data_IF_976226291973
#
_entry.id   IF_976226291973
#
_cell.length_a   1.000
_cell.length_b   1.000
_cell.length_c   1.000
_cell.angle_alpha   90.00
_cell.angle_beta   90.00
_cell.angle_gamma   90.00
#
_symmetry.space_group_name_H-M   'P 1'
#
loop_
_entity.id
_entity.type
_entity.pdbx_description
1 polymer ?
#
# COMPACT_ATOMS: atom_id res chain seq x y z
N UNK A 1 6.63 -23.09 -11.89
CA UNK A 1 8.21 -22.26 -11.39
C UNK A 1 7.71 -20.83 -10.82
N UNK A 2 6.87 -19.99 -10.76
CA UNK A 2 6.88 -18.53 -10.63
C UNK A 2 5.54 -18.29 -9.96
N UNK A 3 4.87 -19.25 -9.44
CA UNK A 3 3.59 -18.92 -8.65
C UNK A 3 3.44 -18.83 -7.21
N UNK A 4 4.43 -20.04 -6.67
CA UNK A 4 4.36 -20.31 -5.67
C UNK A 4 5.22 -19.57 -4.61
N UNK A 5 5.33 -18.20 -4.53
CA UNK A 5 6.30 -17.07 -3.95
C UNK A 5 5.24 -15.47 -4.01
N UNK A 6 3.79 -15.82 -4.53
CA UNK A 6 2.93 -14.33 -4.96
C UNK A 6 1.92 -14.12 -3.83
N UNK A 7 1.91 -14.01 -2.89
CA UNK A 7 1.17 -13.54 -2.05
C UNK A 7 1.88 -12.15 -1.33
N UNK A 8 1.79 -11.10 -1.63
CA UNK A 8 1.94 -9.62 -0.72
C UNK A 8 0.28 -9.12 -1.10
N UNK A 9 -0.37 -9.30 -0.53
CA UNK A 9 -1.93 -8.23 -0.71
C UNK A 9 -1.06 -6.62 -0.45
N UNK A 10 -1.41 -6.42 -1.45
CA UNK A 10 -1.26 -4.26 -1.57
C UNK A 10 -2.85 -3.32 -0.77
N UNK A 11 -2.76 -2.59 -0.25
CA UNK A 11 -4.18 -1.94 0.32
C UNK A 11 -3.02 -0.64 -0.23
N UNK A 12 -3.77 -0.21 -0.82
CA UNK A 12 -3.73 1.85 -1.51
C UNK A 12 -4.52 2.31 -0.63
N UNK A 13 -3.96 3.64 -0.08
CA UNK A 13 -4.66 4.62 0.84
C UNK A 13 -4.36 6.11 0.23
N UNK A 14 -5.49 6.49 -0.10
CA UNK A 14 -5.60 7.75 -0.56
C UNK A 14 -6.80 8.39 0.17
N UNK A 15 -6.34 10.19 -0.16
CA UNK A 15 -6.95 11.09 0.15
C UNK A 15 -6.36 12.00 0.99
N UNK A 16 -7.29 12.95 1.39
CA UNK A 16 -6.84 14.15 2.38
C UNK A 16 -6.14 13.16 4.01
N UNK A 17 -4.98 13.19 4.09
CA UNK A 17 -4.32 12.60 5.19
C UNK A 17 -3.86 11.37 5.56
N UNK A 18 -3.80 11.07 4.36
CA UNK A 18 -3.45 9.53 3.63
C UNK A 18 -2.00 9.18 3.89
N UNK A 19 -0.84 10.66 3.49
CA UNK A 19 0.30 10.87 3.94
C UNK A 19 1.13 10.27 5.06
N UNK A 20 0.41 10.67 6.64
CA UNK A 20 0.55 10.56 7.61
C UNK A 20 0.14 9.13 8.00
N UNK A 21 -0.11 8.37 7.76
CA UNK A 21 -0.34 7.27 7.60
C UNK A 21 0.94 5.96 7.64
N UNK A 22 1.56 6.84 6.75
CA UNK A 22 2.81 5.90 6.04
C UNK A 22 3.71 5.88 7.23
N UNK A 23 3.26 6.77 8.29
CA UNK A 23 4.25 6.74 9.74
C UNK A 23 3.61 6.35 10.98
N UNK A 24 1.99 5.89 10.39
CA UNK A 24 1.32 5.12 11.66
C UNK A 24 1.95 4.05 12.32
N UNK A 25 2.50 3.94 13.30
CA UNK A 25 2.81 2.54 13.90
C UNK A 25 2.12 1.68 14.10
N UNK A 26 0.87 1.56 14.62
CA UNK A 26 0.17 0.47 14.32
C UNK A 26 -0.37 -0.10 13.10
N UNK A 27 -0.10 0.97 11.47
CA UNK A 27 0.05 0.45 10.05
C UNK A 27 0.89 0.09 9.83
N UNK A 28 2.13 0.31 10.53
CA UNK A 28 3.44 -0.04 9.95
C UNK A 28 3.63 -1.90 10.92
N UNK A 29 3.28 -1.42 11.61
CA UNK A 29 3.15 -3.30 12.48
C UNK A 29 2.24 -4.35 11.59
N UNK A 30 1.37 -3.61 10.79
CA UNK A 30 0.83 -4.55 10.22
C UNK A 30 1.02 -4.85 8.88
N UNK A 31 1.83 -4.00 8.23
CA UNK A 31 2.58 -3.95 6.66
C UNK A 31 3.69 -4.61 6.88
N UNK A 32 4.45 -5.19 6.12
CA UNK A 32 5.87 -5.86 5.61
C UNK A 32 6.06 -4.87 4.95
N UNK A 33 5.96 -4.36 4.20
CA UNK A 33 6.23 -2.69 3.51
C UNK A 33 5.51 -1.48 3.49
N UNK A 34 5.92 -0.20 3.86
CA UNK A 34 5.06 0.62 3.23
C UNK A 34 6.15 1.58 2.20
N UNK A 35 5.13 1.96 0.74
CA UNK A 35 5.89 2.76 -0.17
C UNK A 35 4.54 4.13 0.02
N UNK A 36 5.77 5.33 -0.28
CA UNK A 36 4.53 6.07 -0.66
C UNK A 36 4.82 6.94 -2.83
N UNK A 37 3.82 6.73 -3.17
CA UNK A 37 4.11 7.19 -4.15
C UNK A 37 2.43 8.66 -4.85
N UNK A 38 3.01 9.62 -5.46
CA UNK A 38 2.11 10.89 -5.02
C UNK A 38 1.59 10.73 -3.88
N UNK A 39 0.24 11.23 -3.75
CA UNK A 39 -0.46 11.57 -2.47
C UNK A 39 -0.85 10.01 -1.98
N UNK A 40 -0.33 8.54 -2.31
CA UNK A 40 -1.05 7.54 -2.27
C UNK A 40 -0.16 6.78 -1.43
N UNK A 41 -0.39 6.22 -0.49
CA UNK A 41 0.00 4.89 0.50
C UNK A 41 -0.02 4.28 -0.14
N UNK A 42 0.76 2.63 -0.17
CA UNK A 42 0.56 1.71 -0.37
C UNK A 42 1.42 0.40 0.70
N UNK A 43 0.44 0.02 1.24
CA UNK A 43 0.85 -1.30 2.52
C UNK A 43 1.16 -2.65 1.73
N UNK A 44 2.12 -2.93 1.75
CA UNK A 44 2.46 -4.39 1.46
C UNK A 44 1.79 -5.37 2.61
N UNK A 45 0.99 -6.30 2.70
CA UNK A 45 1.03 -6.89 3.79
C UNK A 45 0.91 -8.65 3.17
N UNK A 46 0.85 -9.55 4.44
CA UNK A 46 0.61 -11.09 4.12
C UNK A 46 -0.94 -11.23 3.98
N UNK A 47 -1.50 -10.31 5.07
CA UNK A 47 -2.92 -10.38 5.83
C UNK A 47 -3.15 -9.21 5.68
N UNK A 48 -4.32 -8.76 4.13
CA UNK A 48 -5.17 -7.49 4.33
C UNK A 48 -6.07 -7.18 5.36
N UNK A 49 -6.47 -8.00 5.99
CA UNK A 49 -7.67 -8.33 6.94
C UNK A 49 -7.04 -7.04 8.27
N UNK A 50 -6.30 -6.90 9.02
CA UNK A 50 -5.90 -6.56 10.17
C UNK A 50 -5.45 -5.24 9.74
N UNK A 51 -5.33 -5.12 8.42
CA UNK A 51 -4.59 -3.58 8.07
C UNK A 51 -5.71 -2.85 7.84
N UNK A 52 -6.79 -3.70 6.90
CA UNK A 52 -8.34 -2.98 6.51
C UNK A 52 -8.74 -2.37 7.66
N UNK A 53 -9.34 -3.47 8.90
CA UNK A 53 -9.48 -3.19 10.02
C UNK A 53 -9.14 -1.92 10.57
N UNK A 54 -7.75 -2.01 10.88
CA UNK A 54 -7.33 -0.63 11.59
C UNK A 54 -7.58 0.92 10.46
N UNK A 55 -7.60 0.90 9.58
CA UNK A 55 -8.01 1.34 8.38
C UNK A 55 -9.74 1.87 8.34
N UNK A 56 -10.40 1.40 9.00
CA UNK A 56 -12.19 1.33 8.71
C UNK A 56 -12.03 2.67 10.30
N UNK A 57 -10.78 3.04 11.32
CA UNK A 57 -10.75 4.03 12.23
C UNK A 57 -10.57 5.66 11.22
N UNK A 58 -10.59 5.45 10.15
CA UNK A 58 -9.97 6.59 8.97
C UNK A 58 -10.95 6.51 8.29
N UNK A 59 -12.24 6.84 8.25
CA UNK A 59 -13.67 6.39 7.35
C UNK A 59 -13.33 8.13 6.55
N UNK A 60 -12.48 8.96 6.21
CA UNK A 60 -12.12 10.00 4.94
C UNK A 60 -11.06 9.43 4.54
N UNK A 61 -10.63 8.70 4.38
CA UNK A 61 -9.51 7.89 3.32
C UNK A 61 -10.49 7.17 2.77
N UNK A 62 -10.01 7.30 1.55
CA UNK A 62 -10.44 5.96 0.62
C UNK A 62 -9.39 4.68 0.93
N UNK A 63 -9.34 3.55 0.59
CA UNK A 63 -8.51 2.32 0.35
C UNK A 63 -8.89 1.43 -0.65
N UNK A 64 -7.91 1.04 -1.47
CA UNK A 64 -8.72 -0.05 -2.43
C UNK A 64 -7.22 -1.43 -2.26
N UNK A 65 -8.09 -2.69 -2.21
CA UNK A 65 -7.33 -3.59 -1.60
C UNK A 65 -7.02 -4.46 -2.80
N UNK A 66 -5.91 -4.85 -3.41
CA UNK A 66 -5.46 -5.70 -4.50
C UNK A 66 -4.46 -6.58 -4.45
N UNK A 67 -4.53 -7.92 -4.98
CA UNK A 67 -3.53 -8.41 -4.84
C UNK A 67 -2.18 -7.48 -5.77
N UNK A 68 -0.85 -7.83 -5.09
CA UNK A 68 0.52 -6.93 -5.85
C UNK A 68 0.04 -7.89 -7.01
N UNK A 69 1.27 -7.03 -8.04
CA UNK A 69 0.92 -7.48 -9.28
C UNK A 69 2.62 -7.06 -9.59
N UNK A 70 2.84 -7.04 -10.95
CA UNK A 70 4.20 -6.67 -11.27
C UNK A 70 4.59 -5.37 -11.76
N UNK A 71 3.65 -4.36 -11.76
CA UNK A 71 3.75 -3.26 -11.42
C UNK A 71 4.61 -2.39 -10.35
N UNK A 72 3.84 -2.90 -8.91
CA UNK A 72 4.47 -3.07 -7.70
C UNK A 72 5.88 -3.47 -7.87
N UNK A 73 5.91 -4.64 -8.20
CA UNK A 73 7.38 -5.00 -8.05
C UNK A 73 8.59 -3.93 -9.05
N UNK A 74 7.70 -3.55 -10.06
CA UNK A 74 8.87 -2.59 -11.08
C UNK A 74 8.55 -1.33 -9.97
N UNK A 75 8.49 -0.46 -9.42
CA UNK A 75 8.31 0.91 -8.53
C UNK A 75 9.38 0.25 -7.33
N UNK A 76 9.38 -0.84 -6.74
CA UNK A 76 10.59 -1.25 -6.23
C UNK A 76 11.31 -1.53 -6.89
N UNK A 77 11.88 -1.87 -8.24
CA UNK A 77 13.36 -1.75 -9.12
C UNK A 77 13.97 -0.45 -9.70
N UNK A 78 13.04 0.41 -9.79
CA UNK A 78 13.32 1.66 -10.77
C UNK A 78 13.36 2.92 -9.58
N UNK A 79 12.90 3.21 -8.74
CA UNK A 79 12.87 3.81 -7.45
C UNK A 79 12.05 5.11 -8.40
N UNK A 80 11.15 5.05 -9.66
CA UNK A 80 11.03 6.50 -10.07
C UNK A 80 9.79 6.35 -9.98
N UNK A 81 9.51 7.54 -9.48
CA UNK A 81 7.91 7.90 -9.39
C UNK A 81 7.20 7.98 -10.49
N UNK A 82 6.02 7.45 -10.30
CA UNK A 82 5.26 7.37 -11.90
C UNK A 82 4.98 9.03 -11.82
N UNK A 83 5.44 9.80 -12.13
CA UNK A 83 4.42 11.19 -12.33
C UNK A 83 3.99 10.72 -14.28
N UNK A 84 2.69 10.05 -14.05
CA UNK A 84 2.13 10.61 -15.52
C UNK A 84 1.05 11.94 -14.79
N UNK A 85 1.64 12.41 -16.13
CA UNK A 85 1.61 14.16 -16.26
C UNK A 85 -0.14 13.95 -17.08
N UNK A 86 -1.18 14.64 -16.45
CA UNK A 86 -2.54 15.20 -17.05
C UNK A 86 -3.09 16.22 -16.56
#
# INVERSE_FOLDING_TARGET
LIAEHLEPEVVEVYGAGALALAQDPALLALAARTEVSGETVFFYTREARPLLDALLQHPHLRTLHRPANLEDLFLKLTGRQIREDG
#
